data_IF_236761888526
#
_entry.id   IF_236761888526
#
_cell.length_a   1.000
_cell.length_b   1.000
_cell.length_c   1.000
_cell.angle_alpha   90.00
_cell.angle_beta   90.00
_cell.angle_gamma   90.00
#
_symmetry.space_group_name_H-M   'P 1'
#
loop_
_entity.id
_entity.type
_entity.pdbx_description
1 polymer ?
#
# COMPACT_ATOMS: atom_id res chain seq x y z
N UNK A 1 13.77 -4.88 -11.22
CA UNK A 1 14.26 -5.67 -9.57
C UNK A 1 15.23 -5.46 -9.20
N UNK A 2 15.63 -7.19 -10.20
CA UNK A 2 16.53 -8.06 -9.61
C UNK A 2 18.42 -7.06 -9.99
N UNK A 3 18.48 -6.54 -11.08
CA UNK A 3 19.08 -5.51 -11.54
C UNK A 3 19.54 -4.34 -11.13
N UNK A 4 18.28 -3.76 -10.36
CA UNK A 4 18.31 -2.60 -9.59
C UNK A 4 19.14 -3.10 -8.31
N UNK A 5 18.34 -3.94 -7.67
CA UNK A 5 19.42 -3.99 -6.23
C UNK A 5 20.46 -4.63 -6.50
N UNK A 6 20.73 -5.37 -7.57
CA UNK A 6 22.16 -5.77 -7.65
C UNK A 6 23.37 -4.44 -7.84
N UNK A 7 23.13 -3.59 -8.12
CA UNK A 7 23.70 -2.55 -8.40
C UNK A 7 23.50 -1.29 -6.98
N UNK A 8 22.69 -1.93 -5.95
CA UNK A 8 22.94 -1.91 -4.39
C UNK A 8 23.70 -2.65 -3.90
N UNK A 9 24.29 -3.84 -3.97
CA UNK A 9 24.90 -4.87 -3.85
C UNK A 9 23.97 -5.66 -3.17
N UNK A 10 22.62 -5.88 -3.23
CA UNK A 10 21.85 -6.50 -2.46
C UNK A 10 21.28 -7.76 -3.17
N UNK A 11 21.80 -8.52 -2.82
CA UNK A 11 21.66 -9.90 -3.47
C UNK A 11 20.66 -10.93 -2.64
N UNK A 12 20.80 -12.31 -2.83
CA UNK A 12 20.04 -13.32 -1.87
C UNK A 12 20.69 -13.49 -0.75
N UNK A 13 21.90 -13.42 -0.82
CA UNK A 13 22.62 -13.79 0.43
C UNK A 13 23.11 -12.04 1.42
N UNK A 14 22.15 -11.58 1.07
CA UNK A 14 22.39 -9.88 1.96
C UNK A 14 21.82 -10.23 3.33
N UNK A 15 22.66 -9.62 3.99
CA UNK A 15 22.11 -9.85 5.22
C UNK A 15 21.76 -8.56 5.75
N UNK A 16 20.54 -8.67 5.85
CA UNK A 16 19.29 -7.00 5.94
C UNK A 16 19.69 -6.53 7.33
N UNK A 17 20.36 -7.29 8.32
CA UNK A 17 20.41 -6.77 9.86
C UNK A 17 20.81 -5.61 10.13
N UNK A 18 22.35 -5.39 9.09
CA UNK A 18 23.01 -4.69 9.21
C UNK A 18 22.87 -3.11 8.31
N UNK A 19 22.06 -3.49 7.05
CA UNK A 19 21.37 -2.44 6.16
C UNK A 19 20.81 -0.95 6.91
N UNK A 20 20.73 0.02 5.88
CA UNK A 20 19.94 1.06 6.49
C UNK A 20 19.20 1.39 5.60
N UNK A 21 18.09 2.48 5.92
CA UNK A 21 17.50 2.85 4.71
C UNK A 21 17.71 2.92 3.35
N UNK A 22 18.94 4.18 3.57
CA UNK A 22 19.83 4.73 2.48
C UNK A 22 20.49 3.95 1.75
N UNK A 23 20.55 2.51 1.94
CA UNK A 23 21.30 1.58 1.56
C UNK A 23 20.34 0.87 0.09
N UNK A 24 19.38 0.97 0.71
CA UNK A 24 18.29 0.70 -0.18
C UNK A 24 17.75 1.65 -1.52
N UNK A 25 17.36 1.01 -2.75
CA UNK A 25 16.92 1.73 -4.19
C UNK A 25 15.66 2.91 -3.69
N UNK A 26 15.30 3.98 -4.17
CA UNK A 26 14.14 4.61 -4.34
C UNK A 26 13.53 4.34 -5.16
N UNK A 27 12.59 5.05 -5.94
CA UNK A 27 11.51 4.50 -6.91
C UNK A 27 12.14 5.82 -7.76
N UNK A 28 12.89 6.66 -7.70
CA UNK A 28 13.77 7.32 -8.91
C UNK A 28 15.29 6.59 -9.52
N UNK A 29 15.13 5.61 -8.88
CA UNK A 29 16.35 4.86 -9.20
C UNK A 29 15.61 3.66 -10.02
N UNK A 30 14.40 3.14 -9.67
CA UNK A 30 14.08 2.09 -9.95
C UNK A 30 13.71 2.92 -12.09
N UNK A 31 12.63 4.19 -11.48
CA UNK A 31 12.97 5.00 -12.96
C UNK A 31 13.97 5.53 -13.73
N UNK A 32 15.05 5.73 -13.26
CA UNK A 32 16.03 5.63 -14.26
C UNK A 32 16.71 4.51 -14.77
N UNK A 33 16.83 3.15 -14.26
CA UNK A 33 17.25 2.55 -14.54
C UNK A 33 16.16 1.73 -15.65
N UNK A 34 14.69 1.79 -15.69
CA UNK A 34 13.51 1.50 -16.58
C UNK A 34 14.35 2.64 -17.72
N UNK A 35 14.19 4.00 -17.91
CA UNK A 35 15.02 4.64 -18.80
C UNK A 35 16.04 4.41 -19.54
N UNK A 36 17.37 4.30 -19.00
CA UNK A 36 18.21 3.77 -19.16
C UNK A 36 18.00 2.07 -20.16
N UNK A 37 17.23 1.03 -19.99
CA UNK A 37 17.01 0.17 -20.37
C UNK A 37 15.99 -0.02 -21.92
N UNK A 38 14.94 0.97 -21.61
CA UNK A 38 13.95 1.59 -22.72
C UNK A 38 15.42 2.04 -24.05
N UNK A 39 15.72 3.67 -23.53
CA UNK A 39 17.31 4.01 -24.27
C UNK A 39 18.18 2.97 -25.13
N UNK A 40 18.53 1.76 -24.08
CA UNK A 40 19.09 0.73 -24.89
C UNK A 40 19.01 -0.24 -25.61
N UNK A 41 17.31 0.02 -25.61
CA UNK A 41 16.38 -1.29 -26.37
C UNK A 41 16.60 -2.25 -27.31
N UNK A 42 17.70 -3.08 -27.80
CA UNK A 42 17.78 -3.84 -29.37
C UNK A 42 16.25 -4.64 -29.38
N UNK A 43 15.77 -4.42 -30.30
CA UNK A 43 14.72 -5.44 -30.77
C UNK A 43 15.32 -6.56 -31.39
N UNK A 44 16.50 -6.41 -31.96
CA UNK A 44 17.45 -8.05 -32.63
C UNK A 44 17.32 -8.83 -31.29
N UNK A 45 17.81 -8.13 -29.84
CA UNK A 45 17.94 -9.33 -28.66
C UNK A 45 16.67 -9.78 -28.12
N UNK A 46 17.10 -10.87 -27.70
CA UNK A 46 15.78 -11.57 -26.73
C UNK A 46 15.56 -10.90 -25.68
N UNK A 47 15.04 -10.38 -24.95
CA UNK A 47 14.11 -9.79 -23.55
C UNK A 47 12.91 -10.47 -22.97
N UNK A 48 13.11 -10.70 -21.76
CA UNK A 48 11.92 -10.94 -21.03
C UNK A 48 11.02 -9.90 -21.08
N UNK A 49 11.04 -8.59 -22.11
CA UNK A 49 10.13 -7.47 -22.07
C UNK A 49 9.92 -7.24 -23.04
N UNK A 50 8.84 -6.16 -23.46
CA UNK A 50 9.00 -5.34 -24.91
C UNK A 50 9.55 -4.17 -24.47
N UNK A 51 9.82 -3.04 -26.01
CA UNK A 51 10.03 -1.95 -25.89
C UNK A 51 8.55 -0.97 -25.39
N UNK A 52 7.49 -1.40 -25.36
CA UNK A 52 5.92 -1.00 -25.26
C UNK A 52 6.04 -1.63 -23.49
N UNK A 53 6.17 -2.21 -23.11
CA UNK A 53 6.65 -2.52 -21.76
C UNK A 53 7.38 -1.82 -20.77
N UNK A 54 8.26 -1.44 -21.35
CA UNK A 54 9.57 -0.37 -20.45
C UNK A 54 8.83 1.13 -20.22
N UNK A 55 8.20 1.19 -21.99
CA UNK A 55 7.45 2.61 -21.96
C UNK A 55 6.29 2.49 -21.31
N UNK A 56 5.17 1.59 -21.23
CA UNK A 56 4.16 1.62 -19.91
C UNK A 56 4.44 1.87 -18.70
N UNK A 57 5.81 1.17 -18.23
CA UNK A 57 6.08 1.30 -16.70
C UNK A 57 6.84 2.96 -16.78
N UNK A 58 7.38 3.24 -17.43
CA UNK A 58 8.08 4.55 -17.15
C UNK A 58 6.72 5.66 -17.34
N UNK A 59 6.11 5.59 -18.23
CA UNK A 59 4.86 6.91 -18.14
C UNK A 59 4.26 6.62 -16.98
N UNK A 60 4.18 5.43 -16.08
CA UNK A 60 2.67 4.94 -15.49
C UNK A 60 2.97 5.23 -14.15
N UNK A 61 4.95 5.43 -13.78
CA UNK A 61 5.51 5.86 -13.01
C UNK A 61 5.92 7.24 -12.78
N UNK A 62 5.82 7.68 -13.54
CA UNK A 62 7.11 9.02 -14.06
C UNK A 62 6.57 10.35 -13.16
N UNK A 63 4.94 10.34 -12.65
CA UNK A 63 5.06 11.44 -12.06
C UNK A 63 4.73 10.84 -10.08
N UNK A 64 5.40 9.86 -10.15
CA UNK A 64 5.93 9.24 -8.38
C UNK A 64 7.43 9.21 -8.47
N UNK A 65 8.07 9.19 -9.54
CA UNK A 65 9.97 9.31 -9.36
C UNK A 65 10.08 10.94 -10.05
N UNK A 66 9.55 11.81 -10.83
CA UNK A 66 10.16 12.91 -11.51
C UNK A 66 9.36 14.19 -11.26
N UNK A 67 7.73 13.53 -11.27
CA UNK A 67 6.46 14.58 -11.25
C UNK A 67 6.21 15.18 -9.92
N UNK A 68 5.16 15.92 -9.97
CA UNK A 68 4.46 16.80 -8.73
C UNK A 68 4.38 15.45 -7.43
N UNK A 69 4.28 14.27 -7.76
CA UNK A 69 4.11 13.39 -6.69
C UNK A 69 5.48 12.03 -6.07
N UNK A 70 6.42 13.08 -6.87
CA UNK A 70 7.79 12.65 -6.01
C UNK A 70 8.05 12.70 -4.55
N UNK A 71 7.55 13.63 -4.09
CA UNK A 71 7.80 14.15 -2.58
C UNK A 71 6.59 13.14 -1.69
N UNK A 72 6.01 12.62 -2.62
CA UNK A 72 5.08 11.56 -1.41
C UNK A 72 6.21 10.09 -1.61
N UNK A 73 6.46 9.71 -2.80
CA UNK A 73 6.63 8.16 -3.10
C UNK A 73 8.08 8.14 -3.31
N UNK A 74 9.44 9.44 -3.83
CA UNK A 74 10.67 9.03 -4.06
C UNK A 74 11.30 9.61 -2.76
N UNK A 75 11.40 8.35 -1.66
CA UNK A 75 12.16 8.97 -1.13
C UNK A 75 12.22 7.34 0.05
N UNK A 76 13.42 7.57 1.29
CA UNK A 76 13.77 6.25 1.79
C UNK A 76 12.46 6.16 2.79
N UNK A 77 11.99 5.60 3.21
CA UNK A 77 11.01 4.72 4.30
C UNK A 77 11.46 6.14 6.01
N UNK A 78 11.11 6.81 6.06
CA UNK A 78 10.54 7.77 7.40
C UNK A 78 10.48 7.49 8.75
N UNK A 79 9.08 6.72 8.49
CA UNK A 79 8.88 6.36 9.89
C UNK A 79 9.44 5.85 10.94
N UNK A 80 9.71 6.33 12.28
CA UNK A 80 10.60 5.68 13.25
C UNK A 80 10.15 4.38 14.32
N UNK A 81 11.17 3.87 14.11
CA UNK A 81 10.44 2.46 15.73
C UNK A 81 10.02 3.31 16.37
N UNK A 82 8.41 3.00 16.62
CA UNK A 82 7.24 3.72 17.90
C UNK A 82 6.30 2.47 18.32
N UNK A 83 6.26 2.12 19.44
CA UNK A 83 5.12 1.69 20.55
C UNK A 83 3.77 2.06 19.57
N UNK A 84 3.55 3.27 19.44
CA UNK A 84 2.13 4.01 19.01
C UNK A 84 2.66 4.87 17.95
N UNK A 85 2.04 4.63 16.44
CA UNK A 85 2.00 4.91 15.65
C UNK A 85 0.56 5.87 14.71
N UNK A 86 0.16 6.94 14.59
CA UNK A 86 -0.80 7.78 14.38
C UNK A 86 -0.66 8.63 12.95
N UNK A 87 -1.40 7.47 11.61
CA UNK A 87 -1.31 8.03 10.13
C UNK A 87 -2.45 9.17 10.23
N UNK A 88 -2.21 10.66 10.18
CA UNK A 88 -3.65 11.58 9.83
C UNK A 88 -3.63 11.96 7.94
N UNK A 89 -4.78 11.45 7.73
CA UNK A 89 -5.08 10.69 6.50
C UNK A 89 -5.72 12.05 5.68
N UNK A 90 -6.31 13.34 6.92
CA UNK A 90 -7.08 14.50 6.20
C UNK A 90 -6.21 15.37 5.56
N UNK A 91 -5.01 15.39 5.15
CA UNK A 91 -4.52 15.57 4.33
C UNK A 91 -4.52 15.33 2.78
N UNK A 92 -4.15 13.77 2.60
CA UNK A 92 -5.20 12.98 1.73
C UNK A 92 -6.51 13.20 0.67
N UNK A 93 -7.33 13.90 1.87
CA UNK A 93 -8.29 13.89 0.99
C UNK A 93 -8.90 15.32 0.29
N UNK A 94 -7.55 16.34 -0.33
CA UNK A 94 -7.78 17.50 -0.36
C UNK A 94 -6.76 17.16 -2.19
N UNK A 95 -6.31 15.81 -2.35
CA UNK A 95 -5.56 15.41 -3.20
C UNK A 95 -6.38 15.03 -3.97
N UNK A 96 -5.40 14.60 -5.30
CA UNK A 96 -6.30 13.84 -6.59
C UNK A 96 -6.73 12.23 -6.29
N UNK A 97 -7.79 11.91 -6.70
CA UNK A 97 -7.88 10.31 -6.11
C UNK A 97 -7.12 9.10 -6.44
N UNK A 98 -6.07 9.52 -7.11
CA UNK A 98 -4.73 8.19 -7.94
C UNK A 98 -3.85 8.15 -6.47
N UNK A 99 -3.51 9.42 -5.93
CA UNK A 99 -2.64 9.53 -5.04
C UNK A 99 -3.54 9.20 -4.68
N UNK A 100 -4.36 9.75 -3.66
CA UNK A 100 -5.07 9.33 -2.48
C UNK A 100 -5.33 7.72 -2.18
N UNK A 101 -5.84 7.09 -3.08
CA UNK A 101 -5.20 5.71 -3.37
C UNK A 101 -4.35 4.74 -3.10
N UNK A 102 -3.58 5.30 -3.87
CA UNK A 102 -2.14 4.62 -3.47
C UNK A 102 -1.24 5.11 -2.12
N UNK A 103 -1.60 6.38 -1.52
CA UNK A 103 -1.13 6.49 0.02
C UNK A 103 -1.75 5.87 0.87
N UNK A 104 -3.21 5.90 0.73
CA UNK A 104 -3.98 5.24 1.83
C UNK A 104 -3.97 3.68 1.66
N UNK A 105 -3.25 2.66 0.41
CA UNK A 105 -2.79 1.45 0.24
C UNK A 105 -1.29 1.10 0.66
N UNK A 106 -0.55 2.37 0.77
CA UNK A 106 0.80 2.56 1.29
C UNK A 106 0.72 2.11 2.58
N UNK A 107 -0.59 2.93 3.29
CA UNK A 107 -0.50 3.08 4.77
C UNK A 107 -0.89 1.87 5.31
N UNK A 108 -2.13 1.03 4.75
CA UNK A 108 -2.71 -0.14 4.89
C UNK A 108 -1.55 -1.55 5.03
N UNK A 109 -0.98 -1.02 3.70
CA UNK A 109 0.35 -2.12 3.63
C UNK A 109 1.54 -2.56 5.07
N UNK A 110 1.57 -0.94 5.35
CA UNK A 110 2.71 -0.82 6.51
C UNK A 110 2.35 -1.57 7.32
N UNK A 111 0.92 -1.13 8.02
CA UNK A 111 -0.11 -1.79 9.15
C UNK A 111 -0.08 -3.18 8.72
N UNK A 112 -0.49 -3.59 7.62
CA UNK A 112 -0.66 -4.99 7.12
C UNK A 112 0.78 -5.80 7.95
N UNK A 113 1.92 -5.24 7.26
CA UNK A 113 3.22 -5.91 7.61
C UNK A 113 3.00 -5.78 8.86
N UNK A 114 3.23 -4.94 10.15
CA UNK A 114 3.45 -4.97 11.13
C UNK A 114 2.27 -5.96 11.96
N UNK A 115 1.41 -6.23 11.71
CA UNK A 115 0.11 -6.94 12.22
C UNK A 115 0.39 -8.25 11.92
N UNK A 116 0.78 -8.89 11.04
CA UNK A 116 1.05 -9.79 10.41
C UNK A 116 2.57 -10.45 10.30
N UNK A 117 3.19 -9.68 10.39
CA UNK A 117 5.06 -9.74 10.72
C UNK A 117 5.63 -10.00 12.02
N UNK A 118 5.28 -8.72 12.72
CA UNK A 118 5.69 -8.67 13.76
C UNK A 118 4.92 -9.81 14.76
N UNK A 119 3.64 -9.48 14.56
CA UNK A 119 2.66 -10.08 15.50
C UNK A 119 2.75 -9.43 16.77
N UNK A 120 1.40 -9.68 17.99
CA UNK A 120 1.13 -9.15 19.00
C UNK A 120 0.95 -7.37 18.61
N UNK A 121 0.46 -6.80 17.67
CA UNK A 121 0.03 -5.67 17.34
C UNK A 121 -1.43 -5.74 17.35
N UNK A 122 -1.87 -3.94 17.66
CA UNK A 122 -3.37 -3.76 17.44
C UNK A 122 -3.42 -2.42 16.30
N UNK A 123 -4.29 -2.65 15.59
CA UNK A 123 -4.20 -1.66 15.03
C UNK A 123 -5.50 -1.29 14.62
N UNK A 124 -6.01 0.02 14.41
CA UNK A 124 -7.64 0.81 14.34
C UNK A 124 -7.42 1.66 13.24
N UNK A 125 -8.87 1.55 12.57
CA UNK A 125 -8.53 2.47 11.42
C UNK A 125 -10.05 2.94 11.49
N UNK A 126 -10.11 4.07 11.48
CA UNK A 126 -10.96 5.10 11.56
C UNK A 126 -11.52 5.49 9.74
N UNK A 127 -12.89 5.65 9.80
CA UNK A 127 -13.43 6.54 8.68
C UNK A 127 -13.39 5.08 7.65
N UNK A 128 -13.31 3.74 7.97
CA UNK A 128 -13.00 2.49 6.91
C UNK A 128 -13.63 2.91 5.95
N UNK A 129 -15.04 3.60 5.37
CA UNK A 129 -15.29 4.51 4.17
C UNK A 129 -14.25 4.68 3.13
N UNK A 130 -12.98 5.06 3.64
CA UNK A 130 -12.02 6.06 2.69
C UNK A 130 -11.30 4.59 1.92
N UNK A 131 -11.39 3.69 2.57
CA UNK A 131 -10.71 2.05 2.00
C UNK A 131 -11.44 1.41 1.21
N UNK A 132 -13.06 1.44 0.77
CA UNK A 132 -14.10 1.12 0.10
C UNK A 132 -13.72 1.62 -1.28
N UNK A 133 -12.79 2.77 -1.65
CA UNK A 133 -13.20 3.20 -2.80
C UNK A 133 -12.18 2.30 -3.96
N UNK A 134 -11.67 1.43 -3.73
CA UNK A 134 -10.55 0.72 -4.37
C UNK A 134 -10.78 -1.03 -4.12
N UNK A 135 -11.20 -1.62 -4.87
CA UNK A 135 -11.12 -2.95 -5.06
C UNK A 135 -10.13 -4.07 -4.44
N UNK A 136 -9.17 -3.64 -4.81
CA UNK A 136 -7.61 -3.80 -4.39
C UNK A 136 -7.59 -3.64 -3.13
N UNK A 137 -7.49 -2.36 -2.15
CA UNK A 137 -7.90 -2.18 -0.85
C UNK A 137 -8.67 -2.86 0.03
N UNK A 138 -9.98 -3.21 -0.43
CA UNK A 138 -10.71 -4.09 0.60
C UNK A 138 -10.51 -5.57 0.10
N UNK A 139 -10.14 -5.88 -0.72
CA UNK A 139 -9.27 -7.16 -0.80
C UNK A 139 -7.94 -7.64 0.24
N UNK A 140 -7.17 -6.82 0.26
CA UNK A 140 -6.00 -6.66 0.80
C UNK A 140 -6.44 -6.55 2.54
N UNK A 141 -7.37 -5.62 2.87
CA UNK A 141 -7.95 -5.21 4.06
C UNK A 141 -8.39 -6.87 4.70
N UNK A 142 -9.88 -7.44 4.13
CA UNK A 142 -10.45 -8.81 4.12
C UNK A 142 -9.02 -9.61 4.76
N UNK A 143 -8.10 -10.01 3.47
CA UNK A 143 -7.02 -10.54 3.92
C UNK A 143 -6.49 -9.97 4.94
N UNK A 144 -5.78 -9.13 5.48
CA UNK A 144 -5.31 -9.11 6.46
C UNK A 144 -6.07 -9.30 7.87
N UNK A 145 -7.56 -8.93 8.08
CA UNK A 145 -8.56 -9.07 8.88
C UNK A 145 -8.54 -10.94 8.61
N UNK A 146 -8.32 -11.73 7.92
CA UNK A 146 -8.78 -13.84 8.71
C UNK A 146 -7.14 -13.70 9.14
N UNK A 147 -6.23 -13.40 8.81
CA UNK A 147 -4.78 -13.41 9.30
C UNK A 147 -4.33 -13.08 10.45
N UNK A 148 -4.67 -11.99 10.86
CA UNK A 148 -4.65 -11.24 12.09
C UNK A 148 -4.44 -12.31 13.78
N UNK A 149 -5.29 -13.31 13.85
CA UNK A 149 -5.86 -13.74 14.60
C UNK A 149 -4.82 -14.59 14.92
N UNK A 150 -3.84 -15.16 13.87
CA UNK A 150 -3.57 -15.83 13.55
C UNK A 150 -1.55 -15.60 14.49
N UNK A 151 -1.83 -14.70 14.33
CA UNK A 151 -0.30 -13.72 14.73
C UNK A 151 -0.51 -12.72 16.26
N UNK A 152 -1.42 -13.45 17.05
CA UNK A 152 -2.15 -12.45 18.26
C UNK A 152 -2.35 -11.04 18.37
N UNK A 153 -2.52 -10.64 16.99
CA UNK A 153 -2.88 -9.19 16.33
C UNK A 153 -4.56 -9.05 16.27
N UNK A 154 -4.54 -8.04 16.37
CA UNK A 154 -6.25 -7.19 16.77
C UNK A 154 -6.55 -6.15 15.16
N UNK A 155 -7.54 -5.92 14.69
CA UNK A 155 -7.79 -4.79 13.77
C UNK A 155 -8.79 -4.13 14.52
N UNK A 156 -9.54 -3.31 14.80
CA UNK A 156 -10.72 -1.95 15.22
C UNK A 156 -10.75 -1.53 13.67
N UNK A 157 -12.00 -1.70 13.21
CA UNK A 157 -12.14 -1.04 12.14
C UNK A 157 -14.10 -0.16 12.35
N UNK A 158 -13.96 1.08 12.51
CA UNK A 158 -14.74 1.95 12.71
C UNK A 158 -15.15 2.92 11.24
N UNK A 159 -16.91 3.13 11.25
CA UNK A 159 -17.49 3.79 10.53
C UNK A 159 -18.52 4.59 10.44
N UNK A 160 -19.13 5.32 10.04
CA UNK A 160 -20.21 6.50 11.07
C UNK A 160 -21.39 5.51 10.07
N UNK A 161 -21.14 5.16 8.45
CA UNK A 161 -22.45 4.93 7.49
C UNK A 161 -21.98 3.13 7.23
N UNK A 162 -23.21 2.69 7.63
CA UNK A 162 -23.68 0.97 7.03
C UNK A 162 -23.75 0.70 5.20
N UNK A 163 -24.19 1.87 5.27
CA UNK A 163 -24.72 2.28 3.60
C UNK A 163 -23.30 2.51 2.81
N UNK A 164 -22.15 2.44 3.20
CA UNK A 164 -21.16 2.75 2.50
C UNK A 164 -20.13 1.36 2.21
N UNK A 165 -20.97 0.51 2.48
CA UNK A 165 -20.21 -1.02 2.66
C UNK A 165 -21.85 -1.60 1.77
N UNK A 166 -22.73 -1.63 1.49
CA UNK A 166 -23.89 -1.73 0.55
C UNK A 166 -23.72 -1.10 -0.58
N UNK A 167 -22.86 -0.30 -1.21
CA UNK A 167 -23.08 0.21 -2.51
C UNK A 167 -22.96 -1.05 -3.74
N UNK A 168 -23.79 -1.26 -4.43
CA UNK A 168 -23.88 -2.46 -5.12
C UNK A 168 -23.06 -2.88 -6.05
N UNK A 169 -21.84 -2.06 -6.08
CA UNK A 169 -20.32 -1.98 -6.86
C UNK A 169 -19.80 -2.89 -6.35
N UNK A 170 -19.31 -2.72 -4.54
CA UNK A 170 -18.48 -3.59 -3.80
C UNK A 170 -19.22 -4.21 -2.91
N UNK A 171 -20.36 -4.57 -2.75
CA UNK A 171 -21.13 -5.27 -2.19
C UNK A 171 -20.66 -6.67 -1.52
N UNK A 172 -20.40 -7.06 -2.26
CA UNK A 172 -19.84 -8.68 -2.26
C UNK A 172 -18.87 -8.69 -2.21
N UNK A 173 -17.88 -7.28 -2.05
CA UNK A 173 -16.38 -7.70 -1.73
C UNK A 173 -16.72 -6.96 -0.13
N UNK A 174 -17.23 -6.21 0.16
CA UNK A 174 -17.50 -5.80 1.75
C UNK A 174 -18.34 -6.61 2.59
N UNK A 175 -18.97 -7.13 2.28
CA UNK A 175 -19.86 -8.10 3.11
C UNK A 175 -19.41 -9.03 3.77
N UNK A 176 -18.22 -9.80 3.28
CA UNK A 176 -17.07 -10.25 4.44
C UNK A 176 -16.69 -9.37 5.91
N UNK A 177 -16.51 -8.26 5.32
CA UNK A 177 -15.92 -7.76 6.80
C UNK A 177 -16.86 -7.46 7.51
N UNK A 178 -18.07 -7.66 7.36
CA UNK A 178 -18.95 -8.37 8.91
C UNK A 178 -19.25 -9.49 9.15
N UNK A 179 -18.94 -10.31 8.68
CA UNK A 179 -18.73 -11.75 8.77
C UNK A 179 -17.32 -12.26 9.48
N UNK A 180 -16.78 -11.13 9.19
CA UNK A 180 -14.97 -11.89 9.85
C UNK A 180 -14.74 -11.51 11.41
N UNK A 181 -15.22 -9.97 11.88
CA UNK A 181 -14.97 -9.71 13.15
C UNK A 181 -15.77 -10.83 13.93
N UNK A 182 -14.74 -10.59 15.17
CA UNK A 182 -15.23 -11.79 16.56
C UNK A 182 -16.54 -11.11 16.90
N UNK A 183 -16.59 -9.80 16.96
CA UNK A 183 -17.27 -8.65 18.56
C UNK A 183 -17.85 -7.70 16.89
N UNK A 184 -18.90 -6.78 16.82
CA UNK A 184 -19.55 -6.12 16.38
C UNK A 184 -19.90 -5.17 17.80
N UNK A 185 -19.99 -4.00 17.30
CA UNK A 185 -20.51 -2.74 18.24
C UNK A 185 -21.36 -1.87 17.33
N UNK A 186 -22.21 -1.77 18.12
CA UNK A 186 -23.42 -1.17 16.97
C UNK A 186 -23.77 0.33 17.64
N UNK A 187 -23.49 1.27 17.58
CA UNK A 187 -24.13 2.46 18.57
C UNK A 187 -25.03 2.78 17.67
N UNK A 188 -26.32 4.27 18.61
CA UNK A 188 -27.42 4.44 18.08
C UNK A 188 -27.29 5.13 16.92
N UNK A 189 -27.58 4.36 15.50
CA UNK A 189 -27.61 5.17 14.59
C UNK A 189 -28.24 6.81 14.42
N UNK A 190 -28.20 8.18 14.38
CA UNK A 190 -29.04 8.67 15.04
C UNK A 190 -30.50 9.02 14.22
N UNK A 191 -31.46 9.70 14.34
CA UNK A 191 -32.84 9.77 13.10
C UNK A 191 -31.82 9.40 11.64
N UNK A 192 -32.65 7.89 11.45
CA UNK A 192 -32.72 7.37 10.24
C UNK A 192 -33.87 8.44 9.41
N UNK A 193 -33.99 9.64 8.58
CA UNK A 193 -35.34 9.99 8.37
C UNK A 193 -35.56 9.35 6.65
#
# INVERSE_FOLDING_TARGET
LSKLYARFGITDSTDYSVKKPSDFPVMQDFYNLCEEEFMAYDKQRKYLYTEETLQEVCLGIHSMCVGSESKYFNGHTNITDSNFLVFGVKGLMDTNRRLKDCMLFNILSFMSNELLGKGSTAASVDELYLFLSNMTTIEYLRNCMKRVRKKDSSVILASQNIEDFLIPSIREFTKPLFSIPTHQFLFNAGQIN
#
